data_IF_965635980654
#
_entry.id   IF_965635980654
#
_cell.length_a   1.000
_cell.length_b   1.000
_cell.length_c   1.000
_cell.angle_alpha   90.00
_cell.angle_beta   90.00
_cell.angle_gamma   90.00
#
_symmetry.space_group_name_H-M   'P 1'
#
loop_
_entity.id
_entity.type
_entity.pdbx_description
1 polymer ?
#
# COMPACT_ATOMS: atom_id res chain seq x y z
N UNK A 1 24.52 31.32 52.11
CA UNK A 1 24.12 31.79 50.57
C UNK A 1 24.19 30.52 49.93
N UNK A 2 23.21 29.78 49.76
CA UNK A 2 22.74 28.38 49.26
C UNK A 2 21.39 28.49 48.40
N UNK A 3 21.12 28.80 46.89
CA UNK A 3 20.17 28.24 46.10
C UNK A 3 20.25 28.64 44.93
N UNK A 4 21.44 27.54 43.82
CA UNK A 4 21.46 27.59 42.32
C UNK A 4 21.27 25.97 42.33
N UNK A 5 20.92 25.31 42.29
CA UNK A 5 21.25 24.05 42.13
C UNK A 5 19.27 22.99 41.54
N UNK A 6 18.38 23.96 41.56
CA UNK A 6 16.71 23.44 41.27
C UNK A 6 16.74 23.74 39.17
N UNK A 7 17.59 24.27 38.78
CA UNK A 7 17.01 24.49 37.27
C UNK A 7 17.48 23.64 35.97
N UNK A 8 18.74 22.52 36.78
CA UNK A 8 19.23 21.47 35.76
C UNK A 8 18.65 20.46 35.54
N UNK A 9 17.67 20.08 36.69
CA UNK A 9 16.83 18.90 36.83
C UNK A 9 15.41 18.90 35.96
N UNK A 10 14.93 20.12 35.83
CA UNK A 10 14.07 20.41 34.87
C UNK A 10 13.99 20.00 33.49
N UNK A 11 15.06 21.20 32.84
CA UNK A 11 16.00 20.40 31.65
C UNK A 11 15.94 19.12 31.41
N UNK A 12 16.41 18.25 32.03
CA UNK A 12 16.97 16.98 31.60
C UNK A 12 15.80 16.16 31.59
N UNK A 13 14.39 16.16 32.34
CA UNK A 13 13.25 15.93 32.25
C UNK A 13 12.61 15.98 31.21
N UNK A 14 12.38 17.03 30.71
CA UNK A 14 11.93 17.86 29.38
C UNK A 14 12.38 17.38 28.00
N UNK A 15 13.55 16.65 28.21
CA UNK A 15 14.15 16.26 27.20
C UNK A 15 13.91 14.54 27.55
N UNK A 16 13.97 14.51 28.26
CA UNK A 16 13.65 12.53 28.62
C UNK A 16 12.55 12.38 27.97
N UNK A 17 11.34 13.33 27.77
CA UNK A 17 10.13 13.38 27.60
C UNK A 17 10.06 13.16 26.09
N UNK A 18 10.47 13.95 25.51
CA UNK A 18 10.87 14.19 24.05
C UNK A 18 10.90 12.88 23.58
N UNK A 19 12.37 11.74 23.92
CA UNK A 19 12.43 10.87 23.46
C UNK A 19 11.67 9.55 23.02
N UNK A 20 10.44 9.51 24.19
CA UNK A 20 9.70 8.27 23.94
C UNK A 20 8.27 8.47 23.19
N UNK A 21 8.26 9.66 22.43
CA UNK A 21 7.26 9.96 21.02
C UNK A 21 7.71 9.27 19.83
N UNK A 22 8.59 8.13 19.78
CA UNK A 22 9.11 7.14 18.45
C UNK A 22 7.96 6.37 18.47
N UNK A 23 6.72 7.11 17.35
CA UNK A 23 5.40 6.61 16.94
C UNK A 23 6.14 5.11 15.99
N UNK A 24 5.41 4.24 16.33
CA UNK A 24 5.93 3.45 15.59
C UNK A 24 5.64 3.27 14.03
N UNK A 25 5.88 3.92 12.98
CA UNK A 25 5.90 3.75 11.87
C UNK A 25 5.80 2.01 11.21
N UNK A 26 4.42 2.00 10.93
CA UNK A 26 3.99 0.58 10.29
C UNK A 26 4.73 0.62 9.00
N UNK A 27 5.55 -0.04 8.37
CA UNK A 27 6.20 -0.69 7.13
C UNK A 27 5.07 -1.69 6.58
N UNK A 28 4.40 -1.45 5.64
CA UNK A 28 3.20 -2.39 4.69
C UNK A 28 3.56 -2.43 3.83
N UNK A 29 3.62 -4.20 3.26
CA UNK A 29 3.84 -4.31 1.68
C UNK A 29 2.35 -4.41 1.03
N UNK A 30 1.71 -3.72 0.14
CA UNK A 30 0.89 -4.27 -1.02
C UNK A 30 1.92 -4.88 -1.73
N UNK A 31 0.78 -5.91 -2.26
CA UNK A 31 1.29 -6.99 -3.27
C UNK A 31 0.19 -7.67 -4.34
N UNK A 32 0.65 -7.38 -5.70
CA UNK A 32 -0.45 -8.07 -6.76
C UNK A 32 0.15 -8.78 -7.35
N UNK A 33 -0.47 -9.81 -7.54
CA UNK A 33 0.11 -11.12 -8.32
C UNK A 33 -0.84 -11.32 -9.55
N UNK A 34 0.01 -11.35 -10.51
CA UNK A 34 -1.00 -12.24 -12.37
C UNK A 34 -0.98 -13.05 -11.98
N UNK A 35 -2.26 -13.74 -11.75
CA UNK A 35 -2.84 -15.63 -11.87
C UNK A 35 -3.66 -15.36 -12.59
N UNK A 36 -3.59 -14.62 -13.88
CA UNK A 36 -4.46 -14.77 -14.85
C UNK A 36 -3.95 -15.62 -15.96
N UNK A 37 -2.89 -16.00 -16.04
CA UNK A 37 -1.92 -16.82 -17.26
C UNK A 37 -1.62 -16.08 -18.61
N UNK A 38 -1.88 -14.46 -18.37
CA UNK A 38 -1.55 -13.87 -19.63
C UNK A 38 -0.86 -12.10 -18.97
N UNK A 39 -0.35 -11.86 -20.12
CA UNK A 39 0.18 -10.29 -19.51
C UNK A 39 -1.31 -9.76 -18.98
N UNK A 40 -1.08 -9.20 -18.02
CA UNK A 40 -1.92 -7.61 -18.08
C UNK A 40 -1.26 -6.81 -18.14
N UNK A 41 -1.85 -5.06 -17.73
CA UNK A 41 -1.66 -4.04 -17.24
C UNK A 41 -2.54 -3.40 -16.15
N UNK A 42 -1.46 -3.25 -15.16
CA UNK A 42 -2.32 -2.37 -13.76
C UNK A 42 -1.56 -0.92 -13.90
N UNK A 43 -2.78 -0.33 -13.49
CA UNK A 43 -2.44 1.21 -13.41
C UNK A 43 -3.00 2.30 -12.44
N UNK A 44 -1.94 2.49 -11.29
CA UNK A 44 -2.96 3.26 -10.33
C UNK A 44 -3.53 4.28 -10.88
N UNK A 45 -4.71 4.83 -9.91
CA UNK A 45 -5.31 6.01 -9.30
C UNK A 45 -5.45 6.80 -8.57
N UNK A 46 -4.43 7.83 -8.74
CA UNK A 46 -4.74 9.08 -6.96
C UNK A 46 -5.73 9.73 -7.45
N UNK A 47 -5.89 10.69 -6.34
CA UNK A 47 -6.78 11.81 -6.65
C UNK A 47 -5.82 13.38 -6.32
N UNK A 48 -5.96 13.98 -7.13
CA UNK A 48 -5.19 15.15 -7.04
C UNK A 48 -5.53 16.33 -7.26
N UNK A 49 -5.97 17.33 -6.27
CA UNK A 49 -6.57 18.33 -6.02
C UNK A 49 -7.95 18.01 -6.52
N UNK A 50 -8.61 17.16 -6.05
CA UNK A 50 -9.95 16.61 -6.04
C UNK A 50 -9.93 15.63 -7.72
N UNK A 51 -9.33 15.83 -8.56
CA UNK A 51 -9.53 15.46 -9.55
C UNK A 51 -8.61 13.72 -9.51
N UNK A 52 -9.38 12.76 -10.12
CA UNK A 52 -8.29 11.31 -10.12
C UNK A 52 -7.47 11.54 -11.82
N UNK A 53 -6.59 11.12 -11.21
CA UNK A 53 -5.22 11.22 -12.05
C UNK A 53 -4.96 9.87 -11.92
N UNK A 54 -4.37 9.00 -13.42
CA UNK A 54 -3.76 7.63 -13.89
C UNK A 54 -2.25 8.24 -13.39
N UNK A 55 -1.86 7.13 -12.76
CA UNK A 55 -0.42 6.84 -12.41
C UNK A 55 0.19 6.35 -13.51
N UNK A 56 1.71 5.92 -13.53
CA UNK A 56 2.35 5.20 -14.50
C UNK A 56 1.73 3.61 -14.34
N UNK A 57 1.05 3.19 -15.87
CA UNK A 57 0.98 2.11 -15.91
C UNK A 57 2.39 0.92 -15.92
N UNK A 58 1.73 -0.30 -15.04
CA UNK A 58 2.80 -1.23 -15.30
C UNK A 58 2.36 -2.62 -15.86
N UNK A 59 3.28 -2.85 -16.67
CA UNK A 59 2.59 -4.45 -17.61
C UNK A 59 3.69 -5.41 -16.16
N UNK A 60 2.54 -6.03 -16.34
CA UNK A 60 2.97 -7.91 -15.26
C UNK A 60 2.32 -8.73 -16.37
N UNK A 61 3.27 -9.69 -16.41
CA UNK A 61 3.49 -11.25 -17.30
C UNK A 61 2.48 -11.94 -16.08
N UNK A 62 2.48 -12.85 -16.95
CA UNK A 62 2.10 -13.95 -16.24
C UNK A 62 2.85 -15.18 -14.97
N UNK A 63 2.35 -14.56 -13.83
CA UNK A 63 2.80 -14.89 -12.60
C UNK A 63 3.73 -13.76 -11.74
N UNK A 64 4.14 -12.86 -12.60
CA UNK A 64 4.61 -11.65 -12.01
C UNK A 64 3.95 -10.83 -10.88
N UNK A 65 4.78 -10.59 -9.78
CA UNK A 65 4.39 -10.07 -9.08
C UNK A 65 4.73 -8.21 -9.19
N UNK A 66 3.66 -7.12 -8.52
CA UNK A 66 4.41 -6.00 -8.93
C UNK A 66 4.04 -5.27 -6.87
N UNK A 67 5.33 -5.12 -6.40
CA UNK A 67 5.13 -5.16 -4.87
C UNK A 67 5.86 -3.81 -4.57
N UNK A 68 4.29 -2.83 -3.08
CA UNK A 68 5.32 -1.25 -3.41
C UNK A 68 4.61 -1.15 -1.64
N UNK A 69 5.95 -0.31 -1.23
CA UNK A 69 6.06 0.15 -0.37
C UNK A 69 4.89 0.92 0.02
N UNK A 70 3.91 0.74 1.33
CA UNK A 70 3.07 1.69 2.01
C UNK A 70 3.20 2.15 3.15
N UNK A 71 3.50 3.97 3.44
CA UNK A 71 4.48 4.08 4.77
C UNK A 71 2.82 4.31 5.86
N UNK A 72 1.46 3.78 5.24
CA UNK A 72 0.38 3.47 6.90
C UNK A 72 -1.02 3.12 5.87
N UNK A 73 -1.91 2.90 6.23
CA UNK A 73 -2.75 2.36 5.96
C UNK A 73 -3.59 3.51 5.00
N UNK A 74 -4.46 2.98 4.32
CA UNK A 74 -4.67 3.68 2.87
C UNK A 74 -5.84 3.15 1.89
N UNK A 75 -6.15 3.49 0.92
CA UNK A 75 -7.12 2.72 0.01
C UNK A 75 -6.34 3.34 -1.53
N UNK A 76 -5.97 2.23 -1.84
CA UNK A 76 -4.91 2.29 -2.95
C UNK A 76 -6.45 1.71 -4.45
N UNK A 77 -6.89 3.12 -5.08
CA UNK A 77 -7.51 3.01 -6.29
C UNK A 77 -6.78 2.15 -7.82
N UNK A 78 -7.23 0.62 -7.82
CA UNK A 78 -6.47 0.37 -9.18
C UNK A 78 -7.04 -0.10 -10.22
N UNK A 79 -6.91 0.00 -11.54
CA UNK A 79 -7.66 0.21 -12.86
C UNK A 79 -6.98 -1.59 -13.50
N UNK A 80 -7.35 -2.78 -13.64
CA UNK A 80 -6.45 -3.53 -14.49
C UNK A 80 -6.90 -3.54 -16.18
N UNK A 81 -5.82 -3.42 -16.68
CA UNK A 81 -6.46 -3.84 -18.27
C UNK A 81 -5.88 -5.13 -18.64
N UNK A 82 -6.31 -5.49 -19.62
CA UNK A 82 -5.89 -6.96 -20.80
C UNK A 82 -5.17 -6.27 -21.41
N UNK A 83 -3.84 -6.87 -21.49
CA UNK A 83 -3.11 -6.26 -22.67
C UNK A 83 -3.34 -5.95 -24.29
N UNK A 84 -4.65 -7.29 -24.51
CA UNK A 84 -5.32 -7.04 -26.26
C UNK A 84 -6.26 -6.06 -26.21
N UNK A 85 -6.75 -5.38 -25.25
CA UNK A 85 -7.77 -4.52 -24.81
C UNK A 85 -7.32 -2.71 -23.68
N UNK A 86 -5.97 -2.94 -23.92
CA UNK A 86 -5.57 -1.48 -23.03
C UNK A 86 -6.15 -0.26 -23.14
N UNK A 87 -7.63 0.05 -23.91
CA UNK A 87 -7.97 1.11 -23.93
C UNK A 87 -9.52 1.30 -22.65
N UNK A 88 -9.74 0.18 -22.11
CA UNK A 88 -11.08 0.36 -20.76
C UNK A 88 -10.22 -0.78 -20.04
N UNK A 89 -10.68 -0.24 -18.62
CA UNK A 89 -10.06 -1.50 -17.49
C UNK A 89 -11.33 -2.45 -17.74
N UNK A 90 -10.46 -3.77 -17.95
CA UNK A 90 -11.46 -5.05 -17.65
C UNK A 90 -11.90 -5.24 -16.35
N UNK A 91 -11.20 -4.80 -15.06
CA UNK A 91 -11.44 -4.43 -14.15
C UNK A 91 -11.29 -3.18 -13.33
N UNK A 92 -11.97 -2.52 -11.86
CA UNK A 92 -11.46 -1.52 -11.44
C UNK A 92 -12.05 -1.16 -10.03
N UNK A 93 -11.25 -0.90 -9.26
CA UNK A 93 -11.61 -1.23 -7.50
C UNK A 93 -10.64 -0.33 -6.94
N UNK A 94 -11.34 -0.30 -5.67
CA UNK A 94 -10.96 0.65 -4.44
C UNK A 94 -10.31 -1.24 -4.13
N UNK A 95 -9.00 -1.38 -3.18
CA UNK A 95 -8.33 -1.87 -2.58
C UNK A 95 -7.92 -1.26 -1.36
N UNK A 96 -8.57 -1.97 0.28
CA UNK A 96 -8.21 -1.27 0.95
C UNK A 96 -7.38 -1.84 1.90
N UNK A 97 -5.90 -0.80 2.08
CA UNK A 97 -4.35 -1.21 2.72
C UNK A 97 -4.61 -1.28 3.77
N UNK A 98 -4.42 -2.24 4.93
CA UNK A 98 -4.22 -2.11 6.13
C UNK A 98 -2.99 -1.73 7.06
N UNK A 99 -2.66 -1.60 8.11
CA UNK A 99 -1.55 -1.59 9.10
C UNK A 99 -0.99 -3.64 8.79
N UNK A 100 -0.85 -3.72 7.59
CA UNK A 100 -0.38 -5.61 7.68
C UNK A 100 -0.04 -5.57 6.07
N UNK A 101 1.26 -6.17 6.15
CA UNK A 101 1.12 -6.83 4.68
C UNK A 101 -0.28 -7.73 3.82
N UNK A 102 -0.27 -7.15 2.60
CA UNK A 102 -1.54 -8.07 2.07
C UNK A 102 -0.97 -8.03 0.49
N UNK A 103 -1.77 -9.27 0.05
CA UNK A 103 -1.33 -10.19 -1.04
C UNK A 103 -2.43 -9.83 -1.69
N UNK A 104 -2.81 -9.54 -2.83
CA UNK A 104 -4.11 -9.56 -3.89
C UNK A 104 -3.61 -10.22 -5.16
N UNK A 105 -4.76 -11.05 -5.74
CA UNK A 105 -4.17 -11.91 -6.90
C UNK A 105 -5.56 -11.24 -7.64
N UNK A 106 -4.56 -11.25 -9.09
CA UNK A 106 -5.68 -10.90 -10.48
C UNK A 106 -5.66 -12.23 -10.68
N UNK A 107 -6.88 -12.36 -11.06
CA UNK A 107 -7.37 -13.92 -11.51
C UNK A 107 -8.40 -13.62 -12.98
N UNK A 108 -9.04 -15.01 -13.47
CA UNK A 108 -9.39 -15.03 -14.53
C UNK A 108 -11.27 -16.16 -14.04
N UNK A 109 -12.14 -15.21 -13.15
CA UNK A 109 -13.46 -15.58 -13.66
C UNK A 109 -14.48 -15.63 -14.94
N UNK A 110 -15.20 -16.74 -15.19
CA UNK A 110 -15.42 -16.89 -15.82
C UNK A 110 -15.41 -16.17 -17.27
N UNK A 111 -14.15 -15.96 -17.72
CA UNK A 111 -13.62 -15.26 -18.47
C UNK A 111 -13.37 -13.94 -18.04
N UNK A 112 -13.86 -13.42 -17.09
CA UNK A 112 -13.69 -11.79 -16.61
C UNK A 112 -12.35 -11.65 -15.44
N UNK A 113 -12.05 -10.46 -15.82
CA UNK A 113 -10.49 -10.41 -14.74
C UNK A 113 -11.38 -9.86 -13.59
N UNK A 114 -10.87 -10.44 -12.18
CA UNK A 114 -11.09 -10.11 -10.99
C UNK A 114 -10.34 -10.33 -9.88
N UNK A 115 -10.14 -9.22 -8.99
CA UNK A 115 -9.08 -9.28 -8.38
C UNK A 115 -9.52 -9.15 -6.53
N UNK A 116 -8.84 -10.34 -6.19
CA UNK A 116 -9.35 -10.94 -4.88
C UNK A 116 -8.32 -10.52 -3.48
N UNK A 117 -8.14 -10.51 -2.66
CA UNK A 117 -7.07 -10.52 -1.23
C UNK A 117 -7.08 -11.91 -1.14
N UNK A 118 -5.47 -12.34 -1.00
CA UNK A 118 -5.46 -13.58 -0.93
C UNK A 118 -4.99 -13.26 0.98
N UNK A 119 -6.23 -13.95 1.77
CA UNK A 119 -5.36 -14.39 2.80
C UNK A 119 -4.36 -15.41 3.39
N UNK A 120 -2.98 -14.32 4.03
CA UNK A 120 -2.00 -15.04 4.12
C UNK A 120 -2.27 -16.09 4.99
N UNK A 121 -1.87 -16.95 5.05
CA UNK A 121 -1.95 -17.41 6.59
C UNK A 121 -1.06 -17.15 7.20
N UNK A 122 -1.55 -17.19 8.63
CA UNK A 122 -1.07 -16.50 9.83
C UNK A 122 -0.04 -17.22 10.21
N UNK A 123 1.32 -16.41 10.13
CA UNK A 123 2.76 -17.02 11.00
C UNK A 123 2.47 -17.12 12.15
N UNK A 124 2.55 -18.80 12.86
CA UNK A 124 2.46 -19.09 14.38
C UNK A 124 4.01 -18.89 14.65
#
# INVERSE_FOLDING_TARGET
MFTTSRSYLCGLVAVAFMVFCTGAASANWFTLKNDTGKPIVVQETVIVNGQVRRGKPTTLLAGETLREFIPGPTVKRVEVFDSQAPNQPAWSGNLSCKEENQTFSVTTVAGKLSVGQIVQPAKK
#
